data_IF_247918567092
#
_entry.id   IF_247918567092
#
_cell.length_a   1.000
_cell.length_b   1.000
_cell.length_c   1.000
_cell.angle_alpha   90.00
_cell.angle_beta   90.00
_cell.angle_gamma   90.00
#
_symmetry.space_group_name_H-M   'P 1'
#
loop_
_entity.id
_entity.type
_entity.pdbx_description
1 polymer ?
#
# COMPACT_ATOMS: atom_id res chain seq x y z
N UNK A 1 9.45 -5.10 -16.87
CA UNK A 1 11.05 -5.46 -16.48
C UNK A 1 11.32 -6.50 -17.04
N UNK A 2 12.51 -6.92 -16.98
CA UNK A 2 13.29 -8.26 -18.00
C UNK A 2 13.20 -9.14 -16.92
N UNK A 3 12.82 -10.45 -17.06
CA UNK A 3 12.94 -11.69 -16.46
C UNK A 3 14.32 -12.03 -15.83
N UNK A 4 14.43 -12.25 -14.82
CA UNK A 4 15.63 -12.49 -14.27
C UNK A 4 14.78 -13.93 -13.79
N UNK A 5 15.46 -14.92 -13.84
CA UNK A 5 15.36 -16.54 -13.60
C UNK A 5 14.88 -16.74 -12.83
N UNK A 6 13.75 -17.00 -12.24
CA UNK A 6 13.31 -17.62 -10.48
C UNK A 6 11.42 -17.13 -10.65
N UNK A 7 11.05 -18.01 -9.95
CA UNK A 7 9.53 -17.74 -9.77
C UNK A 7 9.31 -16.31 -9.00
N UNK A 8 9.55 -15.30 -9.85
CA UNK A 8 9.51 -13.71 -9.39
C UNK A 8 7.62 -13.82 -9.49
N UNK A 9 7.18 -12.75 -8.37
CA UNK A 9 6.10 -12.89 -7.72
C UNK A 9 5.50 -11.47 -8.25
N UNK A 10 4.32 -11.51 -8.93
CA UNK A 10 4.02 -10.56 -10.09
C UNK A 10 2.18 -10.25 -9.67
N UNK A 11 1.91 -9.21 -10.19
CA UNK A 11 0.44 -9.03 -10.15
C UNK A 11 -0.81 -10.43 -10.49
N UNK A 12 -0.36 -11.17 -10.96
CA UNK A 12 -0.60 -12.64 -11.51
C UNK A 12 -0.58 -14.03 -10.26
N UNK A 13 0.15 -13.45 -9.38
CA UNK A 13 -0.07 -14.13 -8.04
C UNK A 13 -0.65 -12.83 -7.04
N UNK A 14 -1.56 -12.16 -7.34
CA UNK A 14 -1.96 -11.32 -6.41
C UNK A 14 -1.98 -11.29 -4.65
N UNK A 15 -2.44 -13.04 -4.17
CA UNK A 15 -2.47 -12.93 -3.05
C UNK A 15 -1.19 -13.07 -2.37
N UNK A 16 -0.09 -13.80 -3.10
CA UNK A 16 1.29 -13.74 -2.51
C UNK A 16 2.33 -12.06 -2.92
N UNK A 17 1.24 -11.72 -3.92
CA UNK A 17 2.09 -10.31 -4.19
C UNK A 17 1.79 -9.15 -3.32
N UNK A 18 0.69 -9.25 -3.02
CA UNK A 18 0.27 -8.05 -1.32
C UNK A 18 1.24 -8.50 -0.32
N UNK A 19 0.85 -9.90 -0.38
CA UNK A 19 1.74 -10.00 1.19
C UNK A 19 3.50 -9.93 1.04
N UNK A 20 3.93 -9.81 -0.04
CA UNK A 20 5.24 -9.45 -0.55
C UNK A 20 5.09 -8.16 -0.41
N UNK A 21 4.39 -7.56 -0.53
CA UNK A 21 4.61 -5.72 -0.91
C UNK A 21 4.47 -5.54 0.60
N UNK A 22 3.56 -5.47 1.10
CA UNK A 22 2.74 -5.23 2.78
C UNK A 22 4.28 -5.60 3.78
N UNK A 23 5.16 -6.80 3.29
CA UNK A 23 6.42 -6.73 4.17
C UNK A 23 7.29 -5.94 4.00
N UNK A 24 7.45 -5.38 2.35
CA UNK A 24 8.45 -5.09 2.01
C UNK A 24 8.20 -3.03 2.76
N UNK A 25 7.30 -3.14 2.86
CA UNK A 25 6.61 -1.97 2.81
C UNK A 25 6.78 -1.66 4.34
N UNK A 26 6.61 -2.63 5.31
CA UNK A 26 6.69 -2.53 6.58
C UNK A 26 8.14 -2.67 7.07
N UNK A 27 8.96 -3.23 6.25
CA UNK A 27 10.14 -3.77 7.11
C UNK A 27 11.52 -2.45 6.58
N UNK A 28 12.21 -2.10 7.36
CA UNK A 28 12.87 -0.86 7.68
C UNK A 28 14.16 -1.02 6.81
N UNK A 29 14.43 -1.97 5.73
CA UNK A 29 15.57 -1.87 4.35
C UNK A 29 15.14 -1.39 3.43
N UNK A 30 16.22 -0.41 3.08
CA UNK A 30 16.11 0.05 1.76
C UNK A 30 14.80 0.76 1.54
N UNK A 31 15.03 1.43 0.17
CA UNK A 31 13.89 2.44 -0.70
C UNK A 31 13.10 1.38 -1.66
N UNK A 32 11.41 1.20 -1.16
CA UNK A 32 10.92 0.67 -1.81
C UNK A 32 10.53 1.06 -2.59
N UNK A 33 10.55 0.42 -4.10
CA UNK A 33 9.66 0.54 -5.15
C UNK A 33 8.07 -0.09 -5.63
N UNK A 34 7.35 0.48 -5.43
CA UNK A 34 6.40 -0.60 -6.02
C UNK A 34 6.10 -0.23 -7.54
N UNK A 35 6.09 -1.80 -8.39
CA UNK A 35 5.63 -1.47 -9.94
C UNK A 35 4.18 -1.08 -9.84
N UNK A 36 3.56 -0.92 -10.71
CA UNK A 36 2.94 -0.16 -11.43
C UNK A 36 2.21 -1.13 -12.93
N UNK A 37 1.98 -1.62 -13.29
CA UNK A 37 2.04 -2.82 -14.50
C UNK A 37 0.59 -2.70 -15.67
N UNK A 38 0.69 -3.38 -16.66
CA UNK A 38 -0.34 -3.86 -17.51
C UNK A 38 -0.55 -5.32 -17.57
N UNK A 39 -1.61 -5.33 -18.44
CA UNK A 39 -2.07 -6.69 -18.74
C UNK A 39 -1.62 -7.44 -19.93
N UNK A 40 -1.00 -8.16 -20.39
CA UNK A 40 -1.25 -8.69 -21.63
C UNK A 40 -1.63 -10.11 -21.89
N UNK A 41 -1.69 -11.09 -22.54
CA UNK A 41 -2.14 -12.25 -22.72
C UNK A 41 -0.81 -13.29 -22.57
N UNK A 42 -0.34 -13.44 -21.23
CA UNK A 42 0.79 -14.44 -21.62
C UNK A 42 0.85 -15.98 -21.69
N UNK A 43 1.27 -16.29 -22.47
CA UNK A 43 1.37 -17.67 -23.11
C UNK A 43 3.09 -18.39 -22.58
N UNK A 44 2.88 -19.32 -21.54
CA UNK A 44 3.66 -19.82 -20.87
C UNK A 44 4.14 -21.26 -21.74
N UNK A 45 4.95 -21.57 -22.31
CA UNK A 45 6.10 -22.65 -23.00
C UNK A 45 7.28 -22.68 -22.46
N UNK A 46 7.10 -23.70 -22.38
CA UNK A 46 8.62 -24.37 -21.50
C UNK A 46 8.89 -23.66 -20.34
N UNK A 47 8.34 -22.87 -19.72
CA UNK A 47 8.86 -21.82 -18.66
C UNK A 47 8.86 -20.47 -18.86
N UNK A 48 8.85 -20.32 -20.13
CA UNK A 48 9.43 -18.81 -20.84
C UNK A 48 8.08 -18.44 -21.61
N UNK A 49 7.41 -17.15 -20.83
CA UNK A 49 6.39 -16.48 -21.54
C UNK A 49 6.70 -16.29 -23.70
N UNK A 50 5.96 -16.79 -24.11
CA UNK A 50 6.77 -16.50 -25.47
C UNK A 50 6.26 -15.01 -26.61
N UNK A 51 5.08 -14.49 -25.74
CA UNK A 51 3.82 -13.06 -26.00
C UNK A 51 5.49 -12.11 -24.51
N UNK A 52 6.40 -12.43 -23.79
CA UNK A 52 6.99 -11.38 -23.21
C UNK A 52 7.33 -9.87 -24.16
N UNK A 53 6.78 -9.85 -25.18
CA UNK A 53 7.44 -9.06 -26.32
C UNK A 53 6.17 -7.73 -26.13
N UNK A 54 4.96 -7.97 -25.63
CA UNK A 54 3.85 -7.60 -26.41
C UNK A 54 4.07 -5.46 -25.35
N UNK A 55 3.69 -4.90 -25.62
CA UNK A 55 4.13 -4.03 -25.52
C UNK A 55 2.51 -3.57 -24.12
N UNK A 56 2.54 -2.07 -24.02
CA UNK A 56 1.68 -1.45 -23.50
C UNK A 56 0.00 -1.47 -23.95
N UNK A 57 -0.98 -1.21 -23.47
CA UNK A 57 -2.47 -1.47 -24.06
C UNK A 57 -2.23 -0.67 -24.74
N UNK A 58 -3.03 -0.17 -26.22
CA UNK A 58 -2.91 0.44 -27.02
C UNK A 58 -4.15 1.05 -27.94
N UNK A 59 -4.14 1.40 -28.66
CA UNK A 59 -5.67 2.04 -29.70
C UNK A 59 -5.43 1.30 -30.57
N UNK A 60 -6.21 0.56 -31.52
CA UNK A 60 -6.43 -0.14 -32.66
C UNK A 60 -4.80 -1.01 -32.64
N UNK A 61 -4.16 -0.93 -33.82
CA UNK A 61 -2.77 -1.31 -34.33
C UNK A 61 -1.88 -0.40 -34.22
N UNK A 62 -1.86 0.62 -33.39
CA UNK A 62 -0.86 1.57 -33.45
C UNK A 62 0.19 1.53 -32.12
N UNK A 63 0.86 1.12 -31.91
CA UNK A 63 2.00 1.02 -30.90
C UNK A 63 2.06 2.31 -30.44
N UNK A 64 2.19 3.49 -31.14
CA UNK A 64 2.23 5.29 -30.57
C UNK A 64 1.19 5.49 -30.04
N UNK A 65 0.10 4.77 -29.81
CA UNK A 65 -0.49 5.29 -28.65
C UNK A 65 -1.55 4.65 -27.40
N UNK A 66 -0.94 5.05 -26.67
CA UNK A 66 -1.46 3.68 -25.76
C UNK A 66 -2.91 3.75 -24.95
N UNK A 67 -3.79 3.26 -24.78
CA UNK A 67 -4.97 3.87 -23.95
C UNK A 67 -5.05 4.41 -22.80
N UNK A 68 -6.11 5.44 -22.53
CA UNK A 68 -6.12 5.83 -21.17
C UNK A 68 -6.27 5.00 -19.78
N UNK A 69 -5.60 5.18 -19.05
CA UNK A 69 -6.33 4.98 -18.02
C UNK A 69 -7.63 5.42 -17.25
N UNK A 70 -8.19 4.14 -16.82
CA UNK A 70 -9.71 4.75 -16.59
C UNK A 70 -9.76 4.08 -15.26
N UNK A 71 -10.47 4.89 -13.90
CA UNK A 71 -10.04 4.14 -12.76
C UNK A 71 -11.70 4.01 -12.50
N UNK A 72 -11.90 2.95 -12.09
CA UNK A 72 -13.14 2.28 -11.65
C UNK A 72 -13.44 3.11 -10.49
N UNK A 73 -15.14 3.05 -10.15
CA UNK A 73 -15.42 3.42 -8.47
C UNK A 73 -14.85 2.46 -7.48
N UNK A 74 -14.37 1.24 -7.52
CA UNK A 74 -13.84 0.79 -6.76
C UNK A 74 -12.57 0.24 -6.49
N UNK A 75 -11.67 1.66 -7.51
CA UNK A 75 -10.06 2.15 -7.49
C UNK A 75 -9.27 1.12 -8.41
N UNK A 76 -10.06 0.02 -8.97
CA UNK A 76 -9.59 -0.81 -9.68
C UNK A 76 -8.91 0.11 -11.15
N UNK A 77 -7.99 -0.53 -11.96
CA UNK A 77 -8.03 0.30 -13.64
C UNK A 77 -8.87 -0.98 -14.86
N UNK A 78 -9.04 0.13 -15.49
CA UNK A 78 -9.40 -0.24 -16.62
C UNK A 78 -8.54 -0.51 -17.85
N UNK A 79 -8.79 -0.93 -19.55
CA UNK A 79 -7.84 -0.56 -19.87
C UNK A 79 -6.38 -1.69 -20.41
N UNK A 80 -6.69 -2.77 -19.33
CA UNK A 80 -5.28 -3.51 -19.36
C UNK A 80 -4.74 -2.98 -18.49
N UNK A 81 -4.62 -1.88 -17.82
CA UNK A 81 -3.98 -1.43 -16.73
C UNK A 81 -4.23 -2.32 -15.47
N UNK A 82 -3.42 -2.71 -14.64
CA UNK A 82 -3.27 -3.22 -12.89
C UNK A 82 -3.52 -2.53 -12.57
N UNK A 83 -2.23 -1.52 -12.48
CA UNK A 83 -2.50 0.00 -11.32
C UNK A 83 -2.38 -1.23 -9.84
N UNK A 84 -1.55 -1.64 -9.47
CA UNK A 84 -0.92 -2.57 -8.26
C UNK A 84 -1.37 -1.09 -7.44
N UNK A 85 -0.68 -0.17 -7.70
CA UNK A 85 0.00 1.14 -6.52
C UNK A 85 -1.56 1.51 -6.27
N UNK A 86 -2.66 1.13 -6.59
CA UNK A 86 -4.04 1.97 -6.52
C UNK A 86 -4.90 0.35 -5.58
N UNK A 87 -4.24 -1.07 -5.05
CA UNK A 87 -4.50 -1.87 -4.49
C UNK A 87 -4.89 -1.32 -3.29
N UNK A 88 -6.02 -1.95 -2.49
CA UNK A 88 -5.95 -1.20 -0.99
C UNK A 88 -4.83 -1.33 0.08
N UNK A 89 -4.61 -2.88 -0.18
CA UNK A 89 -3.11 -3.56 0.57
C UNK A 89 -2.22 -2.90 0.17
N UNK A 90 -1.75 -2.41 -1.07
CA UNK A 90 -0.68 -1.84 -1.55
C UNK A 90 -0.31 -0.03 -1.28
N UNK A 91 -1.62 0.65 -1.60
CA UNK A 91 -1.91 1.85 -1.71
C UNK A 91 -2.14 2.18 0.12
N UNK A 92 -2.71 1.76 1.00
CA UNK A 92 -2.32 1.90 2.14
C UNK A 92 -1.28 1.51 3.30
N UNK A 93 -0.13 0.86 2.85
CA UNK A 93 0.88 0.25 3.16
C UNK A 93 1.95 1.55 2.70
N UNK A 94 2.08 2.05 1.58
CA UNK A 94 2.51 3.46 1.54
C UNK A 94 2.22 4.57 2.42
N UNK A 95 1.42 5.38 2.97
CA UNK A 95 1.43 5.70 4.21
C UNK A 95 2.06 5.04 5.45
N UNK A 96 1.76 3.89 5.51
CA UNK A 96 2.32 2.97 7.07
C UNK A 96 3.76 3.26 6.68
N UNK A 97 4.24 3.11 5.69
CA UNK A 97 5.93 2.87 5.40
C UNK A 97 6.50 4.87 5.70
N UNK A 98 5.38 5.40 5.46
CA UNK A 98 5.97 6.71 5.21
C UNK A 98 5.86 7.10 6.86
N UNK A 99 4.40 6.25 7.52
CA UNK A 99 4.44 7.01 9.38
C UNK A 99 5.80 6.29 10.24
N UNK A 100 5.99 4.96 9.73
CA UNK A 100 6.73 4.68 10.21
C UNK A 100 8.63 4.55 9.77
N UNK A 101 8.87 5.58 8.98
CA UNK A 101 9.71 5.73 7.96
C UNK A 101 11.75 5.41 9.09
N UNK A 102 10.82 6.48 10.06
CA UNK A 102 12.56 6.26 11.27
C UNK A 102 12.14 5.38 12.57
N UNK A 103 11.48 4.19 12.21
CA UNK A 103 11.30 3.62 13.48
C UNK A 103 12.24 2.13 13.53
N UNK A 104 12.78 1.98 14.58
CA UNK A 104 13.29 0.19 14.54
C UNK A 104 12.40 -0.51 14.24
N UNK A 105 12.45 -1.84 14.09
CA UNK A 105 11.74 -3.00 13.95
C UNK A 105 11.95 -3.48 15.48
N UNK A 106 10.89 -3.62 16.09
CA UNK A 106 10.62 -3.96 17.39
C UNK A 106 9.49 -5.09 17.56
N UNK A 107 9.85 -5.76 18.84
CA UNK A 107 8.41 -7.24 18.90
C UNK A 107 8.28 -8.27 18.35
N UNK A 108 9.27 -8.39 17.63
CA UNK A 108 9.95 -10.20 16.70
C UNK A 108 9.10 -10.63 17.53
N UNK A 109 7.95 -11.81 16.83
CA UNK A 109 7.36 -12.92 17.04
C UNK A 109 7.22 -13.62 15.33
N UNK A 110 7.96 -14.80 15.72
CA UNK A 110 7.15 -16.16 14.75
C UNK A 110 7.03 -17.19 15.47
N UNK A 111 6.34 -18.49 14.62
CA UNK A 111 5.76 -19.80 15.30
C UNK A 111 6.60 -20.64 14.67
N UNK A 112 7.79 -20.67 14.51
CA UNK A 112 8.42 -21.26 13.92
C UNK A 112 8.58 -22.05 12.57
N UNK A 113 7.62 -21.34 11.76
CA UNK A 113 6.87 -21.69 10.36
C UNK A 113 7.04 -20.42 9.13
N UNK A 114 5.50 -20.47 9.12
CA UNK A 114 5.12 -18.84 7.74
C UNK A 114 4.41 -18.14 8.75
N UNK A 115 4.34 -18.08 10.02
CA UNK A 115 3.68 -16.73 10.61
C UNK A 115 4.39 -15.87 11.29
N UNK A 116 4.58 -14.38 10.70
CA UNK A 116 5.53 -13.56 11.73
C UNK A 116 4.42 -12.18 12.14
N UNK A 117 4.97 -11.46 12.63
CA UNK A 117 4.53 -10.54 13.63
C UNK A 117 5.94 -9.74 13.84
N UNK A 118 5.45 -8.16 13.71
CA UNK A 118 6.51 -7.63 13.78
C UNK A 118 5.99 -5.75 14.24
N UNK A 119 6.79 -4.64 14.93
CA UNK A 119 5.91 -3.48 15.31
C UNK A 119 7.03 -2.73 14.60
N UNK A 120 6.57 -1.73 14.21
CA UNK A 120 7.84 -0.22 13.85
C UNK A 120 7.39 0.62 15.28
N UNK A 121 8.16 0.27 16.17
CA UNK A 121 8.65 1.10 17.54
C UNK A 121 6.99 0.71 17.79
N UNK A 122 6.59 2.26 18.22
CA UNK A 122 5.12 2.70 18.40
C UNK A 122 4.14 2.98 17.99
N UNK A 123 4.38 3.08 16.46
CA UNK A 123 3.44 3.21 15.61
C UNK A 123 3.00 2.62 14.49
N UNK A 124 3.71 1.56 14.58
CA UNK A 124 2.89 0.50 13.84
C UNK A 124 3.07 -0.98 13.66
N UNK A 125 2.50 -1.97 13.42
CA UNK A 125 2.74 -3.26 13.91
C UNK A 125 2.15 -4.14 12.41
N UNK A 126 2.56 -5.22 12.01
CA UNK A 126 1.95 -5.69 11.18
C UNK A 126 2.26 -7.44 11.46
N UNK A 127 1.33 -8.52 10.95
CA UNK A 127 1.44 -9.68 11.23
C UNK A 127 1.06 -10.37 9.63
N UNK A 128 1.66 -11.49 9.39
CA UNK A 128 1.66 -11.73 8.06
C UNK A 128 1.43 -13.56 8.45
N UNK A 129 0.39 -14.36 7.82
CA UNK A 129 -0.05 -15.90 7.81
C UNK A 129 0.21 -16.67 6.94
N UNK A 130 1.42 -17.04 6.57
CA UNK A 130 1.83 -17.68 5.31
C UNK A 130 1.28 -19.20 5.59
N UNK A 131 1.04 -19.89 6.97
CA UNK A 131 1.08 -21.22 7.40
C UNK A 131 -0.78 -21.61 6.47
N UNK A 132 -0.73 -23.12 6.97
CA UNK A 132 -2.24 -22.95 6.74
C UNK A 132 -3.28 -23.58 7.45
N UNK A 133 -2.83 -22.72 8.58
CA UNK A 133 -3.58 -22.42 9.47
C UNK A 133 -3.92 -21.24 10.05
N UNK A 134 -4.81 -21.04 11.24
CA UNK A 134 -4.75 -19.58 11.65
C UNK A 134 -3.98 -18.92 12.49
N UNK A 135 -3.35 -17.84 12.23
CA UNK A 135 -2.79 -16.78 13.55
C UNK A 135 -3.51 -16.51 14.42
N UNK A 136 -3.28 -16.85 15.88
CA UNK A 136 -4.36 -16.69 16.57
C UNK A 136 -3.63 -16.27 18.00
N UNK A 137 -2.99 -15.24 18.46
CA UNK A 137 -2.13 -15.22 19.74
C UNK A 137 -2.35 -13.86 20.15
N UNK A 138 -2.29 -13.61 21.53
CA UNK A 138 -1.88 -12.23 22.18
C UNK A 138 -0.38 -11.63 21.93
N UNK A 139 -0.34 -10.98 20.73
CA UNK A 139 1.10 -10.39 20.57
C UNK A 139 1.25 -9.14 21.44
N UNK A 140 2.82 -9.04 21.60
CA UNK A 140 2.78 -7.33 22.21
C UNK A 140 3.04 -6.60 20.57
N UNK A 141 1.85 -5.43 20.69
CA UNK A 141 1.81 -4.99 19.33
C UNK A 141 3.24 -3.38 19.33
N UNK A 142 3.47 -3.29 20.81
CA UNK A 142 4.34 -1.74 20.72
C UNK A 142 3.27 -0.92 20.75
N UNK A 143 2.25 -0.21 20.03
CA UNK A 143 1.19 0.38 19.94
C UNK A 143 0.56 0.83 21.28
N UNK A 144 0.44 2.08 21.57
CA UNK A 144 -0.73 2.48 22.70
C UNK A 144 -1.60 1.76 22.66
N UNK A 145 -2.91 1.95 24.19
CA UNK A 145 -4.26 1.08 24.06
C UNK A 145 -5.00 2.21 23.03
N UNK A 146 -5.73 1.28 22.77
CA UNK A 146 -6.87 2.16 21.80
C UNK A 146 -7.14 1.24 20.46
N UNK A 147 -8.34 1.33 19.72
CA UNK A 147 -8.80 0.68 18.76
C UNK A 147 -8.04 1.25 17.01
N UNK A 148 -7.74 0.51 17.03
CA UNK A 148 -7.12 0.43 16.03
C UNK A 148 -7.78 -0.33 14.40
N UNK A 149 -7.33 0.39 13.23
CA UNK A 149 -8.23 -0.46 11.70
C UNK A 149 -6.95 -0.93 11.34
N UNK A 150 -7.72 -2.88 10.36
CA UNK A 150 -6.81 -3.01 10.02
C UNK A 150 -6.97 -2.44 8.32
N UNK A 151 -5.52 -1.95 7.78
CA UNK A 151 -5.71 -1.11 6.81
C UNK A 151 -5.86 -2.10 5.49
N UNK A 152 -5.32 -3.58 5.86
CA UNK A 152 -5.17 -4.66 4.93
C UNK A 152 -6.71 -4.74 4.19
N UNK A 153 -7.30 -5.03 5.03
CA UNK A 153 -8.85 -5.36 5.36
C UNK A 153 -9.84 -4.52 4.99
N UNK A 154 -9.40 -3.03 4.97
CA UNK A 154 -10.60 -1.57 5.13
C UNK A 154 -9.60 -0.27 4.81
N UNK A 155 -10.34 0.59 5.39
CA UNK A 155 -10.05 1.95 5.48
C UNK A 155 -10.46 2.20 6.55
N UNK A 156 -9.25 3.52 7.18
CA UNK A 156 -9.88 4.92 8.21
C UNK A 156 -10.92 5.35 7.65
N UNK A 157 -12.16 5.58 8.30
CA UNK A 157 -13.02 6.38 7.64
C UNK A 157 -13.37 7.21 9.05
N UNK A 158 -12.79 8.57 9.49
CA UNK A 158 -12.88 9.68 10.95
C UNK A 158 -12.65 8.45 11.50
N UNK A 159 -13.59 8.08 12.59
CA UNK A 159 -13.63 6.96 13.56
C UNK A 159 -13.68 5.49 13.57
N UNK A 160 -14.43 5.17 12.36
CA UNK A 160 -14.83 4.46 11.80
C UNK A 160 -13.48 2.99 11.22
N UNK A 161 -13.62 1.60 11.14
CA UNK A 161 -12.75 1.24 10.38
C UNK A 161 -14.14 0.57 9.08
N UNK A 162 -13.71 -0.22 8.21
CA UNK A 162 -14.62 -0.52 6.98
C UNK A 162 -14.36 -2.07 7.43
N UNK A 163 -12.98 -1.87 7.92
CA UNK A 163 -12.31 -3.04 7.54
C UNK A 163 -12.61 -3.88 9.00
N UNK A 164 -11.58 -4.64 9.62
CA UNK A 164 -11.67 -5.48 10.73
C UNK A 164 -10.88 -4.51 11.83
N UNK A 165 -10.89 -4.85 12.95
CA UNK A 165 -10.90 -3.62 14.25
C UNK A 165 -9.81 -4.98 15.37
N UNK A 166 -8.84 -3.95 15.84
CA UNK A 166 -8.27 -4.60 16.97
C UNK A 166 -8.02 -3.87 17.98
N UNK A 167 -8.53 -4.18 19.11
CA UNK A 167 -8.49 -3.59 20.83
C UNK A 167 -6.92 -4.05 20.90
N UNK A 168 -6.13 -2.56 21.37
CA UNK A 168 -4.63 -2.76 22.04
C UNK A 168 -5.11 -2.35 23.66
N UNK A 169 -4.72 -3.29 24.18
CA UNK A 169 -4.80 -2.91 25.94
C UNK A 169 -3.82 -1.91 26.08
N UNK A 170 -3.86 -2.05 27.76
CA UNK A 170 -3.04 -1.09 28.62
C UNK A 170 -1.33 -1.14 28.53
N UNK A 171 -1.04 -2.46 28.14
CA UNK A 171 0.27 -3.02 28.10
C UNK A 171 0.81 -3.31 26.87
N UNK A 172 -0.15 -2.85 25.81
CA UNK A 172 0.10 -2.55 24.03
C UNK A 172 -0.14 -4.09 23.43
N UNK A 173 -0.58 -5.02 24.26
CA UNK A 173 -0.74 -6.01 23.52
C UNK A 173 -2.31 -6.38 22.89
N UNK A 174 -2.63 -6.91 21.91
CA UNK A 174 -4.00 -7.50 21.21
C UNK A 174 -4.11 -8.95 20.80
N UNK A 175 -4.97 -9.44 21.05
CA UNK A 175 -5.30 -10.49 20.30
C UNK A 175 -5.42 -10.22 18.49
N UNK A 176 -4.48 -11.08 18.19
CA UNK A 176 -3.99 -11.00 16.58
C UNK A 176 -4.66 -12.05 15.61
N UNK A 177 -5.70 -12.18 15.14
CA UNK A 177 -6.13 -13.16 14.72
C UNK A 177 -6.18 -12.93 12.83
N UNK A 178 -5.19 -13.48 12.21
CA UNK A 178 -5.20 -13.54 10.91
C UNK A 178 -5.73 -15.18 10.06
N UNK A 179 -6.78 -15.54 9.73
CA UNK A 179 -7.20 -16.46 9.42
C UNK A 179 -5.76 -16.72 7.97
N UNK A 180 -5.67 -17.93 7.35
CA UNK A 180 -5.23 -18.06 6.50
C UNK A 180 -6.14 -18.22 5.25
N UNK A 181 -7.46 -18.42 5.19
CA UNK A 181 -8.18 -18.67 4.23
C UNK A 181 -8.90 -17.45 3.44
N UNK A 182 -8.44 -16.72 4.49
CA UNK A 182 -8.69 -15.07 3.55
C UNK A 182 -7.99 -14.62 3.01
N UNK A 183 -8.53 -13.62 1.63
CA UNK A 183 -7.78 -12.96 0.80
C UNK A 183 -6.59 -12.63 0.65
N UNK A 184 -6.16 -11.84 1.92
CA UNK A 184 -5.04 -11.13 2.48
C UNK A 184 -4.92 -11.54 3.75
N UNK A 185 -4.16 -12.87 4.23
CA UNK A 185 -3.84 -13.56 5.40
C UNK A 185 -2.46 -12.28 6.27
N UNK A 186 -3.11 -10.95 6.01
CA UNK A 186 -2.03 -9.82 6.31
C UNK A 186 -3.06 -9.39 6.95
N UNK A 187 -2.05 -8.44 8.40
CA UNK A 187 -2.65 -7.28 9.06
C UNK A 187 -2.00 -6.00 9.27
N UNK A 188 -2.50 -5.08 8.83
CA UNK A 188 -1.64 -3.62 9.45
C UNK A 188 -2.36 -2.55 10.71
N UNK A 189 -2.06 -2.20 11.29
CA UNK A 189 -2.44 -1.76 12.55
C UNK A 189 -1.24 -0.65 12.49
N UNK A 190 -2.43 0.82 12.36
CA UNK A 190 -1.15 1.78 12.58
C UNK A 190 -1.85 2.80 13.36
N UNK A 191 -0.74 4.09 14.06
CA UNK A 191 -1.11 4.99 14.52
C UNK A 191 -2.06 5.97 13.80
N UNK A 192 -3.40 6.66 13.83
CA UNK A 192 -3.87 7.27 13.16
C UNK A 192 -3.47 8.81 13.51
N UNK A 193 -2.12 9.35 12.48
CA UNK A 193 -2.16 11.01 12.07
C UNK A 193 -3.50 11.50 12.19
N UNK A 194 -3.94 12.40 13.28
CA UNK A 194 -4.70 13.15 13.79
C UNK A 194 -4.75 14.60 13.21
N UNK A 195 -3.20 14.39 12.84
CA UNK A 195 -2.52 16.01 11.91
C UNK A 195 -3.79 15.56 10.52
N UNK A 196 -4.26 16.65 10.52
CA UNK A 196 -5.23 16.83 9.38
C UNK A 196 -4.45 17.54 8.24
N UNK A 197 -3.12 17.56 8.37
CA UNK A 197 -2.36 18.60 7.50
C UNK A 197 -1.49 17.91 6.59
N UNK A 198 -2.34 16.88 6.01
CA UNK A 198 -1.16 16.23 4.66
C UNK A 198 -2.22 15.56 3.65
N UNK A 199 -3.51 15.96 4.66
CA UNK A 199 -4.73 15.11 3.31
C UNK A 199 -5.47 16.04 2.18
N UNK A 200 -4.54 17.44 2.65
CA UNK A 200 -5.00 18.72 1.16
C UNK A 200 -3.57 19.24 0.93
N UNK A 201 -2.51 18.70 1.11
CA UNK A 201 -1.17 19.65 0.78
C UNK A 201 0.01 18.57 -0.33
N UNK A 202 -0.61 18.45 -1.44
CA UNK A 202 0.36 18.32 -2.68
C UNK A 202 0.38 20.14 -2.82
N UNK A 203 0.73 20.96 -2.53
CA UNK A 203 1.14 22.50 -2.45
C UNK A 203 2.31 22.46 -1.96
N UNK A 204 3.06 21.90 -2.65
CA UNK A 204 5.02 22.88 -2.37
C UNK A 204 4.95 24.31 -2.39
N UNK A 205 4.79 25.36 -1.55
CA UNK A 205 5.69 26.14 -1.81
C UNK A 205 6.06 27.22 -0.58
N UNK A 206 7.12 27.68 -0.27
CA UNK A 206 7.61 28.36 0.75
C UNK A 206 7.19 29.21 1.08
N UNK A 207 7.59 29.85 2.25
CA UNK A 207 7.33 30.94 3.10
C UNK A 207 6.22 32.31 3.03
N UNK A 208 5.98 32.25 4.70
CA UNK A 208 5.80 33.52 4.89
C UNK A 208 4.25 34.27 5.64
N UNK A 209 4.25 34.44 6.59
CA UNK A 209 3.00 35.25 6.83
C UNK A 209 1.22 35.04 6.88
N UNK A 210 1.02 35.20 8.53
CA UNK A 210 -0.50 34.42 8.34
C UNK A 210 -1.71 35.35 7.61
N UNK A 211 -2.76 34.72 7.29
CA UNK A 211 -4.25 35.71 7.73
C UNK A 211 -4.98 34.57 8.01
N UNK A 212 -6.58 35.34 8.09
CA UNK A 212 -7.39 34.65 8.56
C UNK A 212 -8.01 33.78 7.74
N UNK A 213 -9.26 32.50 8.56
CA UNK A 213 -10.57 32.38 8.00
C UNK A 213 -11.46 32.89 7.16
N UNK A 214 -12.06 32.66 5.98
CA UNK A 214 -13.34 32.51 5.52
C UNK A 214 -13.96 31.68 5.10
N UNK A 215 -15.11 31.22 4.68
CA UNK A 215 -15.78 30.27 3.99
C UNK A 215 -16.24 30.84 2.73
N UNK A 216 -16.70 30.69 1.70
CA UNK A 216 -17.91 30.91 0.83
C UNK A 216 -18.50 29.65 -0.08
N UNK A 217 -19.90 29.70 0.01
CA UNK A 217 -20.55 29.35 -0.69
C UNK A 217 -20.95 28.49 -2.47
N UNK A 218 -20.82 27.29 -2.71
CA UNK A 218 -21.28 26.21 -4.50
C UNK A 218 -21.33 27.50 -4.98
N UNK A 219 -20.78 27.38 -6.34
CA UNK A 219 -21.54 27.16 -7.63
C UNK A 219 -20.75 26.72 -9.00
N UNK A 220 -21.18 25.85 -9.57
CA UNK A 220 -20.73 25.98 -10.85
C UNK A 220 -20.01 24.74 -11.68
N UNK A 221 -20.78 24.21 -12.73
CA UNK A 221 -19.85 22.72 -13.55
C UNK A 221 -19.36 23.75 -15.03
N UNK A 222 -17.66 23.21 -14.80
CA UNK A 222 -17.24 23.14 -16.42
C UNK A 222 -16.41 21.92 -16.25
N UNK A 223 -16.29 21.69 -17.44
CA UNK A 223 -15.16 19.98 -17.71
C UNK A 223 -14.39 20.56 -19.26
N UNK A 224 -13.55 20.48 -19.73
CA UNK A 224 -12.06 20.56 -19.07
C UNK A 224 -10.77 21.37 -19.90
N UNK A 225 -9.97 21.08 -19.90
CA UNK A 225 -8.64 20.95 -20.91
C UNK A 225 -7.52 20.10 -20.38
N UNK A 226 -6.53 19.11 -21.18
CA UNK A 226 -5.04 19.27 -21.32
C UNK A 226 -4.66 19.76 -19.94
N UNK A 227 -4.06 18.75 -18.94
CA UNK A 227 -2.79 18.31 -18.53
C UNK A 227 -2.77 17.29 -18.11
N UNK A 228 -2.08 15.88 -18.66
CA UNK A 228 -1.88 14.56 -17.75
C UNK A 228 -1.20 14.62 -16.77
N UNK A 229 -1.54 15.29 -15.36
CA UNK A 229 -0.81 14.78 -14.52
C UNK A 229 0.02 13.56 -13.89
N UNK A 230 1.11 13.03 -14.17
CA UNK A 230 1.40 11.57 -13.58
C UNK A 230 1.86 11.50 -12.43
N UNK A 231 0.99 10.94 -11.93
CA UNK A 231 1.75 10.50 -10.06
C UNK A 231 2.68 9.52 -10.28
N UNK A 232 4.13 10.21 -9.97
CA UNK A 232 4.97 9.27 -9.98
C UNK A 232 5.12 9.53 -8.46
N UNK A 233 4.75 8.77 -7.55
CA UNK A 233 4.95 8.60 -6.06
C UNK A 233 6.70 8.28 -6.00
N UNK A 234 7.32 9.61 -5.73
CA UNK A 234 8.72 9.82 -5.30
C UNK A 234 8.87 9.98 -3.88
N UNK A 235 9.32 8.85 -3.03
CA UNK A 235 9.03 9.09 -1.39
C UNK A 235 10.19 9.88 -1.24
N UNK A 236 10.96 11.00 -1.51
CA UNK A 236 12.31 11.75 -1.58
C UNK A 236 12.20 11.52 0.13
N UNK A 237 13.19 10.85 0.57
CA UNK A 237 14.22 11.31 1.99
C UNK A 237 15.11 12.47 1.85
N UNK A 238 15.09 13.73 2.09
CA UNK A 238 16.00 14.71 1.77
C UNK A 238 17.53 14.09 2.19
N UNK A 239 18.49 13.50 1.56
CA UNK A 239 19.67 13.27 1.60
C UNK A 239 21.12 14.31 1.63
N UNK A 240 21.03 14.43 2.48
CA UNK A 240 22.67 15.53 2.45
C UNK A 240 23.49 15.39 1.31
N UNK A 241 24.18 16.39 1.23
CA UNK A 241 25.49 15.60 0.56
C UNK A 241 26.83 14.89 0.96
N UNK A 242 26.23 14.28 0.10
CA UNK A 242 27.27 13.07 0.64
C UNK A 242 27.08 11.49 1.45
N UNK A 243 26.27 10.93 0.36
CA UNK A 243 26.30 9.48 1.08
C UNK A 243 25.77 9.09 -0.17
#
# INVERSE_FOLDING_TARGET
GHGGGGNIITFRDSRLYKMANAFMLAWQYGFPRVMSSYAWNRNMVDGKDKNDWVGPPAEGNSVQNTKPIVVKSDGSCDNGWICEHRWRQIGNMVPFRNLVAEESVENWWDNWANQIAFSRGNKGFIAINGDQFCLAAHLNTGLPEGIYCDVISGNVNGSFCTGRKVLVNSEGRALIDVPHWIEDPVMALHVVNYDNTCINSCDISLSGAGARINSPSEAGVSNPPSDFQRTVVLIEKQTNFGQ
#
